data_IF_167995890641
#
_entry.id   IF_167995890641
#
_cell.length_a   1.000
_cell.length_b   1.000
_cell.length_c   1.000
_cell.angle_alpha   90.00
_cell.angle_beta   90.00
_cell.angle_gamma   90.00
#
_symmetry.space_group_name_H-M   'P 1'
#
loop_
_entity.id
_entity.type
_entity.pdbx_description
1 polymer ?
#
# COMPACT_ATOMS: atom_id res chain seq x y z
N UNK A 1 5.17 -33.32 -78.32
CA UNK A 1 4.36 -33.31 -77.32
C UNK A 1 4.35 -33.30 -75.77
N UNK A 2 5.24 -34.49 -75.58
CA UNK A 2 5.58 -35.09 -73.98
C UNK A 2 6.45 -34.16 -72.83
N UNK A 3 7.10 -33.48 -73.17
CA UNK A 3 8.51 -32.44 -72.72
C UNK A 3 7.25 -30.87 -72.62
N UNK A 4 6.48 -31.07 -72.92
CA UNK A 4 5.86 -29.64 -72.71
C UNK A 4 4.75 -29.86 -71.61
N UNK A 5 4.24 -31.06 -71.29
CA UNK A 5 3.62 -31.81 -70.27
C UNK A 5 4.05 -31.72 -68.72
N UNK A 6 5.35 -32.67 -68.76
CA UNK A 6 6.32 -32.43 -67.58
C UNK A 6 6.44 -30.77 -67.45
N UNK A 7 6.89 -30.01 -67.79
CA UNK A 7 7.30 -28.74 -67.68
C UNK A 7 5.66 -27.81 -67.52
N UNK A 8 5.05 -28.26 -67.09
CA UNK A 8 3.86 -27.68 -67.03
C UNK A 8 3.31 -28.41 -65.47
N UNK A 9 3.66 -29.67 -65.38
CA UNK A 9 3.22 -30.12 -64.17
C UNK A 9 4.55 -30.09 -63.14
N UNK A 10 5.39 -30.15 -63.68
CA UNK A 10 6.84 -28.94 -62.36
C UNK A 10 6.14 -27.81 -61.93
N UNK A 11 5.67 -27.12 -62.86
CA UNK A 11 5.53 -25.44 -62.47
C UNK A 11 4.20 -25.56 -61.77
N UNK A 12 3.09 -26.48 -62.25
CA UNK A 12 2.32 -26.33 -60.87
C UNK A 12 2.48 -27.04 -59.45
N UNK A 13 3.20 -27.84 -59.80
CA UNK A 13 3.78 -28.64 -58.44
C UNK A 13 4.74 -27.98 -57.55
N UNK A 14 5.39 -26.63 -58.01
CA UNK A 14 6.43 -25.46 -57.40
C UNK A 14 5.04 -24.54 -56.69
N UNK A 15 4.54 -24.14 -57.72
CA UNK A 15 3.00 -23.01 -57.26
C UNK A 15 2.22 -23.74 -56.17
N UNK A 16 2.04 -25.19 -55.86
CA UNK A 16 0.91 -25.89 -55.25
C UNK A 16 2.11 -25.81 -53.76
N UNK A 17 3.32 -26.19 -54.15
CA UNK A 17 4.19 -26.08 -52.70
C UNK A 17 4.74 -24.76 -52.09
N UNK A 18 4.50 -23.79 -53.10
CA UNK A 18 4.70 -22.71 -52.46
C UNK A 18 3.32 -22.11 -51.54
N UNK A 19 2.49 -22.16 -52.15
CA UNK A 19 1.41 -21.75 -51.52
C UNK A 19 1.00 -22.19 -50.00
N UNK A 20 1.38 -24.01 -50.04
CA UNK A 20 1.56 -24.48 -49.01
C UNK A 20 2.84 -24.26 -47.99
N UNK A 21 3.32 -23.63 -48.33
CA UNK A 21 5.02 -22.69 -47.19
C UNK A 21 4.27 -22.12 -46.64
N UNK A 22 3.87 -20.84 -47.86
CA UNK A 22 3.08 -19.22 -47.58
C UNK A 22 1.88 -20.14 -46.26
N UNK A 23 0.86 -20.63 -46.30
CA UNK A 23 -0.20 -20.73 -45.65
C UNK A 23 0.47 -22.03 -44.14
N UNK A 24 1.19 -22.34 -43.90
CA UNK A 24 2.35 -22.98 -43.23
C UNK A 24 3.15 -21.95 -42.17
N UNK A 25 3.67 -20.88 -42.75
CA UNK A 25 4.00 -19.69 -42.19
C UNK A 25 3.35 -19.14 -41.83
N UNK A 26 2.51 -18.44 -42.23
CA UNK A 26 1.23 -17.50 -41.62
C UNK A 26 0.62 -18.73 -40.35
N UNK A 27 0.17 -19.85 -40.21
CA UNK A 27 0.02 -20.61 -39.18
C UNK A 27 0.50 -20.60 -38.27
N UNK A 28 2.11 -20.59 -38.32
CA UNK A 28 3.23 -20.68 -37.75
C UNK A 28 3.63 -19.20 -36.98
N UNK A 29 3.01 -18.28 -37.24
CA UNK A 29 2.94 -16.20 -36.72
C UNK A 29 1.65 -16.48 -35.97
N UNK A 30 0.15 -16.75 -36.07
CA UNK A 30 -0.92 -16.61 -35.84
C UNK A 30 -0.76 -17.68 -34.21
N UNK A 31 0.19 -18.79 -34.01
CA UNK A 31 -0.14 -19.87 -32.66
C UNK A 31 0.15 -18.99 -31.84
N UNK A 32 1.57 -18.23 -32.19
CA UNK A 32 2.16 -18.09 -30.53
C UNK A 32 1.21 -16.71 -30.29
N UNK A 33 0.40 -16.00 -31.19
CA UNK A 33 -0.28 -14.82 -30.55
C UNK A 33 -1.90 -15.89 -29.92
N UNK A 34 -2.25 -16.07 -30.66
CA UNK A 34 -3.59 -17.06 -29.57
C UNK A 34 -3.04 -17.60 -27.93
N UNK A 35 -1.80 -18.59 -28.32
CA UNK A 35 -1.73 -18.84 -26.99
C UNK A 35 -1.47 -17.26 -26.17
N UNK A 36 -0.72 -16.59 -26.04
CA UNK A 36 -0.87 -15.12 -24.90
C UNK A 36 -2.09 -15.06 -25.23
N UNK A 37 -3.16 -14.92 -25.82
CA UNK A 37 -4.48 -14.49 -25.45
C UNK A 37 -4.61 -15.18 -24.44
N UNK A 38 -4.71 -16.49 -25.01
CA UNK A 38 -5.52 -17.60 -23.53
C UNK A 38 -4.95 -17.15 -22.13
N UNK A 39 -3.79 -17.12 -22.21
CA UNK A 39 -3.07 -16.93 -20.88
C UNK A 39 -3.23 -15.86 -19.97
N UNK A 40 -3.30 -14.70 -20.94
CA UNK A 40 -3.50 -13.77 -20.51
C UNK A 40 -5.50 -13.30 -20.19
N UNK A 41 -6.40 -14.34 -20.52
CA UNK A 41 -7.43 -13.81 -20.40
C UNK A 41 -7.55 -15.49 -18.76
N UNK A 42 -6.93 -16.07 -18.60
CA UNK A 42 -6.54 -16.57 -17.51
C UNK A 42 -6.19 -16.40 -16.70
N UNK A 43 -4.97 -15.43 -16.53
CA UNK A 43 -4.57 -14.45 -15.19
C UNK A 43 -5.31 -13.42 -14.58
N UNK A 44 -6.08 -12.92 -15.32
CA UNK A 44 -7.25 -11.69 -15.10
C UNK A 44 -8.76 -12.87 -14.12
N UNK A 45 -8.99 -14.09 -14.99
CA UNK A 45 -10.01 -14.43 -14.01
C UNK A 45 -9.32 -15.16 -12.74
N UNK A 46 -7.86 -15.32 -13.06
CA UNK A 46 -7.91 -16.23 -11.59
C UNK A 46 -7.21 -14.96 -10.84
N UNK A 47 -6.85 -14.21 -10.85
CA UNK A 47 -7.19 -12.82 -10.12
C UNK A 47 -8.36 -12.56 -9.40
N UNK A 48 -9.08 -12.22 -10.07
CA UNK A 48 -10.92 -12.20 -9.73
C UNK A 48 -11.35 -13.27 -8.75
N UNK A 49 -11.38 -14.39 -9.11
CA UNK A 49 -11.54 -15.65 -8.58
C UNK A 49 -10.63 -15.49 -6.81
N UNK A 50 -9.29 -14.77 -7.21
CA UNK A 50 -8.64 -14.90 -5.44
C UNK A 50 -9.08 -13.63 -4.58
N UNK A 51 -9.03 -12.65 -5.54
CA UNK A 51 -10.08 -11.32 -4.68
C UNK A 51 -11.50 -11.71 -4.45
N UNK A 52 -12.08 -12.55 -4.91
CA UNK A 52 -13.55 -12.67 -4.55
C UNK A 52 -13.25 -14.19 -3.33
N UNK A 53 -12.64 -14.74 -3.10
CA UNK A 53 -11.85 -15.59 -1.99
C UNK A 53 -11.64 -14.89 -0.63
N UNK A 54 -10.71 -14.02 -1.00
CA UNK A 54 -9.93 -13.25 -0.30
C UNK A 54 -11.17 -12.44 0.22
N UNK A 55 -11.83 -11.68 -0.21
CA UNK A 55 -13.05 -10.71 0.23
C UNK A 55 -13.92 -11.60 1.13
N UNK A 56 -14.65 -12.98 0.81
CA UNK A 56 -14.86 -13.89 1.60
C UNK A 56 -14.34 -14.45 2.74
N UNK A 57 -13.22 -14.56 2.36
CA UNK A 57 -12.22 -14.74 3.81
C UNK A 57 -12.36 -13.85 4.87
N UNK A 58 -12.35 -12.50 4.71
CA UNK A 58 -12.08 -10.87 4.94
C UNK A 58 -13.21 -10.95 5.90
N UNK A 59 -14.46 -11.20 5.04
CA UNK A 59 -16.00 -11.10 6.00
C UNK A 59 -16.03 -11.62 7.68
N UNK A 60 -15.68 -13.18 6.81
CA UNK A 60 -15.56 -14.40 8.17
C UNK A 60 -14.59 -13.82 8.92
N UNK A 61 -13.79 -12.40 8.71
CA UNK A 61 -12.63 -12.13 9.86
C UNK A 61 -11.48 -13.03 9.80
N UNK A 62 -11.34 -13.90 9.11
CA UNK A 62 -9.82 -14.92 8.69
C UNK A 62 -9.11 -14.29 8.09
N UNK A 63 -8.35 -12.92 8.68
CA UNK A 63 -7.57 -11.71 7.66
C UNK A 63 -6.56 -12.55 7.49
N UNK A 64 -5.82 -13.69 8.26
CA UNK A 64 -4.75 -13.97 7.68
C UNK A 64 -4.57 -15.08 6.36
N UNK A 65 -6.03 -15.86 6.08
CA UNK A 65 -6.47 -16.53 4.81
C UNK A 65 -6.71 -15.58 3.70
N UNK A 66 -7.20 -14.39 4.01
CA UNK A 66 -7.73 -13.54 3.44
C UNK A 66 -6.38 -12.98 2.54
N UNK A 67 -5.33 -12.79 3.35
CA UNK A 67 -4.06 -12.14 3.09
C UNK A 67 -3.38 -13.15 1.60
N UNK A 68 -3.37 -14.55 1.99
CA UNK A 68 -2.79 -15.39 1.39
C UNK A 68 -3.50 -15.22 -0.01
N UNK A 69 -4.82 -15.14 0.10
CA UNK A 69 -5.73 -15.11 -1.35
C UNK A 69 -5.03 -13.80 -2.21
N UNK A 70 -5.29 -12.37 -1.52
CA UNK A 70 -4.55 -10.99 -1.67
C UNK A 70 -3.43 -11.53 -2.55
N UNK A 71 -2.65 -12.18 -2.27
CA UNK A 71 -1.33 -12.29 -2.33
C UNK A 71 -1.34 -13.10 -3.92
N UNK A 72 -1.94 -14.45 -3.87
CA UNK A 72 -1.99 -14.88 -4.74
C UNK A 72 -2.53 -14.16 -6.67
N UNK A 73 -3.62 -12.98 -5.90
CA UNK A 73 -4.00 -12.76 -6.78
C UNK A 73 -3.14 -11.62 -7.17
N UNK A 74 -2.11 -11.34 -6.35
CA UNK A 74 -1.09 -10.32 -6.85
C UNK A 74 -0.13 -10.95 -7.61
N UNK A 75 0.03 -12.65 -7.12
CA UNK A 75 0.98 -13.22 -8.53
C UNK A 75 -0.05 -13.44 -9.72
N UNK A 76 -0.67 -13.50 -9.90
CA UNK A 76 -1.86 -13.65 -11.12
C UNK A 76 -1.39 -12.42 -11.66
N UNK A 77 -2.13 -11.33 -11.31
CA UNK A 77 -1.75 -9.70 -11.62
C UNK A 77 -0.97 -8.96 -10.79
N UNK A 78 0.51 -8.66 -10.68
CA UNK A 78 1.22 -7.61 -9.57
C UNK A 78 0.75 -6.48 -10.06
N UNK A 79 0.08 -5.77 -10.74
CA UNK A 79 -0.63 -4.34 -11.06
C UNK A 79 -2.10 -4.27 -10.46
N UNK A 80 -2.63 -5.27 -9.71
CA UNK A 80 -3.80 -5.29 -9.20
C UNK A 80 -4.04 -4.08 -7.64
N UNK A 81 -4.71 -2.93 -8.46
CA UNK A 81 -4.24 -2.69 -7.40
C UNK A 81 -5.83 -2.45 -6.49
N UNK A 82 -6.84 -3.30 -6.51
CA UNK A 82 -7.69 -3.56 -5.92
C UNK A 82 -7.25 -4.78 -4.74
N UNK A 83 -6.65 -5.75 -5.26
CA UNK A 83 -5.67 -6.80 -4.63
C UNK A 83 -5.01 -6.16 -3.62
N UNK A 84 -3.77 -5.24 -3.86
CA UNK A 84 -3.17 -4.38 -3.49
C UNK A 84 -3.70 -3.75 -1.65
N UNK A 85 -5.15 -3.31 -2.83
CA UNK A 85 -5.51 -2.37 -1.54
C UNK A 85 -6.31 -3.11 -0.30
N UNK A 86 -6.82 -4.66 -0.96
CA UNK A 86 -7.39 -5.63 0.09
C UNK A 86 -6.55 -6.08 1.02
N UNK A 87 -5.42 -6.62 -0.06
CA UNK A 87 -4.05 -6.82 1.24
C UNK A 87 -3.72 -6.01 2.07
N UNK A 88 -3.89 -4.84 1.93
CA UNK A 88 -3.34 -3.63 2.97
C UNK A 88 -4.31 -3.95 4.02
N UNK A 89 -5.40 -4.11 3.68
CA UNK A 89 -6.46 -4.28 4.57
C UNK A 89 -6.13 -5.00 5.31
N UNK A 90 -5.91 -6.37 4.84
CA UNK A 90 -6.30 -7.74 5.74
C UNK A 90 -4.83 -7.35 6.60
N UNK A 91 -3.88 -6.88 5.92
CA UNK A 91 -2.51 -6.64 7.33
C UNK A 91 -3.02 -5.89 7.96
N UNK A 92 -3.61 -4.40 7.82
CA UNK A 92 -4.35 -3.48 9.17
C UNK A 92 -5.07 -4.67 10.27
N UNK A 93 -5.93 -5.76 9.72
CA UNK A 93 -6.80 -6.04 11.10
C UNK A 93 -6.17 -7.37 11.65
N UNK A 94 -4.46 -7.43 11.38
CA UNK A 94 -4.14 -8.64 12.00
C UNK A 94 -2.84 -7.83 12.63
N UNK A 95 -2.53 -6.58 12.58
CA UNK A 95 -1.93 -5.74 13.06
C UNK A 95 -1.90 -5.23 14.69
N UNK A 96 -1.27 -5.64 14.97
CA UNK A 96 -1.54 -5.50 16.46
C UNK A 96 -0.10 -3.96 16.85
N UNK A 97 -1.04 -3.13 18.11
CA UNK A 97 -0.72 -1.94 18.43
C UNK A 97 0.93 -1.94 18.48
N UNK A 98 1.24 -2.95 19.01
CA UNK A 98 2.42 -3.21 19.89
C UNK A 98 3.84 -3.45 19.34
N UNK A 99 3.64 -3.61 18.10
CA UNK A 99 5.02 -4.49 17.27
C UNK A 99 5.62 -3.22 16.31
N UNK A 100 5.82 -2.27 16.64
CA UNK A 100 6.05 -0.70 15.69
C UNK A 100 7.22 -0.70 15.07
N UNK A 101 7.95 -1.54 15.60
CA UNK A 101 9.90 -1.49 15.12
C UNK A 101 10.16 -2.96 14.27
N UNK A 102 9.57 -3.47 13.89
CA UNK A 102 9.81 -4.48 12.99
C UNK A 102 9.19 -3.73 11.46
N UNK A 103 10.02 -3.84 10.72
CA UNK A 103 10.02 -4.10 9.13
C UNK A 103 8.83 -4.70 8.74
N UNK A 104 9.31 -5.86 9.11
CA UNK A 104 7.96 -7.10 8.70
C UNK A 104 6.60 -7.10 9.33
N UNK A 105 6.09 -5.66 10.80
CA UNK A 105 5.07 -5.64 11.07
C UNK A 105 3.74 -5.65 9.73
N UNK A 106 2.91 -6.57 10.25
CA UNK A 106 1.95 -6.50 9.06
C UNK A 106 1.06 -4.83 9.05
N UNK A 107 1.01 -3.78 9.99
CA UNK A 107 1.31 -2.38 9.93
C UNK A 107 2.30 -1.63 8.81
N UNK A 108 3.47 -2.09 8.76
CA UNK A 108 4.39 -1.44 8.07
C UNK A 108 4.35 -1.72 6.44
N UNK A 109 4.22 -3.22 6.63
CA UNK A 109 3.79 -3.23 5.09
C UNK A 109 2.54 -2.84 4.92
N UNK A 110 1.45 -3.10 5.23
CA UNK A 110 0.06 -2.51 4.70
C UNK A 110 0.37 -0.81 4.21
N UNK A 111 1.31 0.44 4.93
CA UNK A 111 1.52 1.48 5.31
C UNK A 111 2.08 1.91 3.67
N UNK A 112 3.24 0.30 3.51
CA UNK A 112 3.85 0.29 2.23
C UNK A 112 3.27 0.55 0.95
N UNK A 113 2.46 -0.47 1.16
CA UNK A 113 1.58 -0.91 -0.24
C UNK A 113 0.37 0.34 -0.48
N UNK A 114 0.04 0.78 0.72
CA UNK A 114 -0.80 1.80 0.69
C UNK A 114 -0.05 3.28 0.00
N UNK A 115 0.99 3.61 0.37
CA UNK A 115 1.59 4.77 0.18
C UNK A 115 2.32 4.50 -1.37
N UNK A 116 2.40 3.43 -1.79
CA UNK A 116 2.48 2.91 -3.45
C UNK A 116 1.38 3.15 -4.23
N UNK A 117 0.33 2.71 -3.40
CA UNK A 117 -1.00 2.70 -4.36
C UNK A 117 -1.06 4.26 -4.33
N UNK A 118 -1.65 4.89 -3.60
CA UNK A 118 -1.41 6.76 -3.61
C UNK A 118 -1.08 7.28 -4.60
N UNK A 119 0.31 7.35 -4.82
CA UNK A 119 1.68 7.19 -5.96
C UNK A 119 1.07 7.43 -7.44
N UNK A 120 1.04 5.68 -7.54
CA UNK A 120 0.51 5.34 -9.14
C UNK A 120 -0.93 4.83 -9.29
N UNK A 121 -1.79 4.97 -8.42
CA UNK A 121 -3.30 4.69 -8.76
C UNK A 121 -3.74 5.84 -9.72
N UNK A 122 -4.57 6.07 -10.37
CA UNK A 122 -5.24 7.27 -11.36
C UNK A 122 -7.02 6.82 -10.49
N UNK A 123 -7.35 6.27 -10.07
CA UNK A 123 -8.84 5.84 -9.37
C UNK A 123 -9.04 6.45 -7.97
N UNK A 124 -9.66 7.66 -8.42
CA UNK A 124 -9.71 8.46 -7.06
C UNK A 124 -10.78 7.87 -5.60
N UNK A 125 -11.37 6.90 -5.78
CA UNK A 125 -12.29 6.39 -4.83
C UNK A 125 -11.44 5.25 -4.17
N UNK A 126 -10.56 5.00 -5.02
CA UNK A 126 -9.05 3.46 -4.27
C UNK A 126 -8.54 4.55 -3.48
N UNK A 127 -7.93 5.85 -4.20
CA UNK A 127 -6.51 6.51 -3.65
C UNK A 127 -7.23 7.36 -2.26
N UNK A 128 -8.52 7.61 -2.17
CA UNK A 128 -9.25 8.60 -0.79
C UNK A 128 -9.22 6.87 0.23
N UNK A 129 -9.50 6.24 -0.46
CA UNK A 129 -9.84 4.74 0.81
C UNK A 129 -8.56 4.53 1.33
N UNK A 130 -7.06 4.31 0.72
CA UNK A 130 -5.95 4.32 0.85
C UNK A 130 -4.98 5.35 1.94
N UNK A 131 -5.30 6.79 1.17
CA UNK A 131 -5.13 8.07 2.69
C UNK A 131 -5.71 8.03 3.44
N UNK A 132 -7.27 7.65 3.84
CA UNK A 132 -7.76 7.38 4.49
C UNK A 132 -6.98 6.25 5.62
N UNK A 133 -7.15 5.43 5.24
CA UNK A 133 -6.49 4.27 5.77
C UNK A 133 -4.82 4.62 6.38
N UNK A 134 -4.06 5.00 5.49
CA UNK A 134 -2.49 5.85 5.84
C UNK A 134 -2.94 7.11 7.37
N UNK A 135 -4.04 7.72 6.93
CA UNK A 135 -4.54 8.48 8.29
C UNK A 135 -4.28 8.06 9.53
N UNK A 136 -5.46 6.36 9.61
CA UNK A 136 -5.75 5.94 10.59
C UNK A 136 -4.18 5.19 11.18
N UNK A 137 -3.10 4.50 10.20
CA UNK A 137 -2.10 4.10 10.86
C UNK A 137 -1.26 5.41 11.46
N UNK A 138 -1.44 6.78 10.91
CA UNK A 138 -0.44 7.78 11.72
C UNK A 138 -0.89 7.47 12.86
N UNK A 139 -2.42 8.16 12.79
CA UNK A 139 -2.96 8.27 14.11
C UNK A 139 -2.38 7.08 15.54
N UNK A 140 -2.80 6.50 14.69
CA UNK A 140 -2.85 5.04 16.04
C UNK A 140 -0.81 4.80 16.09
N UNK A 141 -0.08 5.18 15.10
CA UNK A 141 1.48 5.97 15.84
C UNK A 141 1.79 6.95 16.55
N UNK A 142 0.11 7.95 17.00
CA UNK A 142 0.46 8.98 17.65
C UNK A 142 0.85 10.33 16.76
N UNK A 143 1.12 10.30 15.86
CA UNK A 143 1.90 11.07 14.90
C UNK A 143 0.15 11.49 14.18
N UNK A 144 -0.24 12.60 15.24
CA UNK A 144 -1.37 13.28 14.44
C UNK A 144 -1.31 14.28 13.52
N UNK A 145 -0.21 15.10 13.25
CA UNK A 145 0.30 15.47 12.15
C UNK A 145 0.38 15.19 11.35
N UNK A 146 0.86 13.56 10.92
CA UNK A 146 0.66 13.04 9.71
C UNK A 146 -0.46 12.67 9.48
N UNK A 147 -1.42 12.25 10.64
CA UNK A 147 -2.56 11.60 10.11
C UNK A 147 -3.31 12.79 9.66
N UNK A 148 -3.40 14.02 10.32
CA UNK A 148 -4.39 15.27 9.63
C UNK A 148 -3.84 15.73 7.98
N UNK A 149 -2.53 15.39 7.78
CA UNK A 149 -2.37 15.31 5.79
C UNK A 149 -3.00 14.02 5.69
N UNK A 150 -2.75 13.12 5.97
CA UNK A 150 -3.82 12.22 5.53
C UNK A 150 -5.20 12.32 5.09
N UNK A 151 -5.60 12.05 6.62
CA UNK A 151 -6.91 12.73 6.24
C UNK A 151 -7.59 13.57 5.11
N UNK A 152 -6.85 15.19 5.21
CA UNK A 152 -7.10 15.81 4.21
C UNK A 152 -6.86 15.28 2.56
N UNK A 153 -6.08 14.63 1.81
CA UNK A 153 -5.44 14.29 1.38
C UNK A 153 -7.01 12.95 0.48
N UNK A 154 -7.84 12.31 1.83
CA UNK A 154 -8.68 11.57 1.73
C UNK A 154 -9.69 12.49 0.97
N UNK A 155 -9.86 13.62 1.55
CA UNK A 155 -10.85 14.58 1.59
C UNK A 155 -11.19 15.14 0.12
N UNK A 156 -9.81 15.47 0.08
CA UNK A 156 -9.53 16.28 -1.46
C UNK A 156 -10.07 15.40 -2.44
N UNK A 157 -9.79 13.67 -2.57
CA UNK A 157 -10.52 12.74 -2.92
C UNK A 157 -11.80 12.49 -2.96
N UNK A 158 -12.56 12.10 -1.98
CA UNK A 158 -13.91 12.23 -1.72
C UNK A 158 -14.37 13.03 -0.16
N UNK A 159 -15.27 13.89 -0.79
CA UNK A 159 -15.55 15.36 -0.02
C UNK A 159 -16.30 15.21 1.01
N UNK A 160 -17.14 13.36 0.67
CA UNK A 160 -18.34 13.61 1.07
C UNK A 160 -17.96 12.16 2.14
N UNK A 161 -16.66 11.81 2.57
CA UNK A 161 -16.43 11.13 3.40
C UNK A 161 -16.36 11.59 5.38
N UNK A 162 -17.48 10.97 5.40
CA UNK A 162 -18.04 11.76 7.32
C UNK A 162 -17.02 11.10 8.07
N UNK A 163 -16.69 10.07 8.23
CA UNK A 163 -15.85 9.17 8.71
C UNK A 163 -14.13 9.78 8.55
N UNK A 164 -13.88 10.12 7.01
CA UNK A 164 -12.59 10.93 7.00
C UNK A 164 -12.74 12.34 8.03
N UNK A 165 -13.90 13.17 7.76
CA UNK A 165 -14.10 14.43 8.82
C UNK A 165 -13.94 14.04 9.67
N UNK A 166 -14.79 13.09 10.68
CA UNK A 166 -15.09 12.75 11.94
C UNK A 166 -12.99 12.73 12.35
N UNK A 167 -12.47 11.83 11.75
CA UNK A 167 -11.41 11.42 11.96
C UNK A 167 -10.45 12.26 12.29
N UNK A 168 -10.24 13.67 10.81
CA UNK A 168 -9.62 14.26 11.07
C UNK A 168 -9.87 15.32 12.14
N UNK A 169 -11.17 15.97 12.43
CA UNK A 169 -11.32 16.48 13.97
C UNK A 169 -11.10 15.96 14.65
N UNK A 170 -10.98 14.55 14.84
CA UNK A 170 -10.33 13.81 16.40
C UNK A 170 -8.90 13.72 16.17
N UNK A 171 -8.10 13.85 15.48
CA UNK A 171 -6.31 13.73 14.78
C UNK A 171 -6.13 15.27 15.38
N UNK A 172 -7.15 16.41 15.16
CA UNK A 172 -6.32 17.80 15.29
C UNK A 172 -6.66 17.93 16.69
N UNK A 173 -7.80 17.22 17.30
CA UNK A 173 -7.93 17.65 19.12
C UNK A 173 -6.61 16.83 19.98
N UNK A 174 -6.56 15.50 19.34
CA UNK A 174 -5.24 14.85 19.96
C UNK A 174 -3.79 15.66 19.47
N UNK A 175 -3.80 16.30 18.30
CA UNK A 175 -2.94 17.22 18.75
C UNK A 175 -2.20 18.36 19.50
N UNK A 176 -3.53 18.86 19.40
CA UNK A 176 -3.99 20.31 20.22
C UNK A 176 -3.38 19.62 21.95
N UNK A 177 -4.00 18.54 22.35
CA UNK A 177 -3.89 18.02 23.30
C UNK A 177 -1.98 17.37 23.58
N UNK A 178 -1.86 17.22 22.30
CA UNK A 178 -0.22 16.72 22.65
C UNK A 178 1.18 17.50 23.51
N UNK A 179 0.63 18.89 22.43
CA UNK A 179 1.24 20.06 22.22
C UNK A 179 0.91 21.08 23.67
N UNK A 180 -0.08 20.56 24.36
CA UNK A 180 -0.52 21.14 25.52
C UNK A 180 0.45 20.31 26.95
N UNK A 181 0.11 18.76 26.56
CA UNK A 181 1.07 18.27 27.65
C UNK A 181 2.53 18.62 27.65
N UNK A 182 3.13 18.70 26.33
CA UNK A 182 4.53 19.41 26.24
C UNK A 182 5.04 20.61 26.95
N UNK A 183 3.76 21.66 26.37
CA UNK A 183 4.04 22.65 26.83
C UNK A 183 4.36 22.54 28.50
N UNK A 184 2.91 21.71 29.25
CA UNK A 184 2.81 21.87 30.58
C UNK A 184 4.02 20.99 31.00
N UNK A 185 4.58 20.30 30.84
CA UNK A 185 6.32 19.41 31.05
C UNK A 185 7.42 20.16 30.96
N UNK A 186 7.69 21.06 29.68
CA UNK A 186 8.86 21.68 29.75
C UNK A 186 8.62 22.73 30.82
N UNK A 187 7.38 23.55 31.26
CA UNK A 187 7.95 24.41 32.66
C UNK A 187 7.82 23.59 33.34
N UNK A 188 7.47 22.10 34.13
CA UNK A 188 7.42 21.57 35.22
C UNK A 188 9.29 21.55 35.15
N UNK A 189 9.86 21.37 33.82
CA UNK A 189 10.94 21.01 34.19
C UNK A 189 12.00 22.04 34.28
N UNK A 190 11.61 23.48 33.86
CA UNK A 190 12.25 24.85 34.15
C UNK A 190 12.12 25.28 35.41
N UNK A 191 11.10 25.05 35.62
CA UNK A 191 10.79 25.56 37.53
C UNK A 191 11.94 24.47 38.15
N UNK A 192 11.75 23.20 37.87
CA UNK A 192 12.67 22.19 38.93
C UNK A 192 14.38 22.78 38.44
N UNK A 193 14.80 23.04 37.65
CA UNK A 193 15.99 23.27 37.01
C UNK A 193 16.25 24.50 37.87
N UNK A 194 15.08 25.78 38.02
CA UNK A 194 15.45 26.62 38.91
C UNK A 194 15.51 26.95 40.21
N UNK A 195 14.40 25.84 40.74
CA UNK A 195 14.73 25.37 42.18
C UNK A 195 16.17 24.70 42.60
N UNK A 196 16.72 23.75 41.77
CA UNK A 196 17.88 23.38 41.90
C UNK A 196 19.07 24.05 42.05
N UNK A 197 18.91 25.37 40.85
CA UNK A 197 20.03 26.10 40.86
C UNK A 197 19.81 27.37 42.34
N UNK A 198 18.43 27.77 43.24
CA UNK A 198 18.79 28.19 44.11
C UNK A 198 19.07 27.17 45.10
N UNK A 199 19.14 26.24 45.61
CA UNK A 199 19.65 25.22 46.41
C UNK A 199 20.76 25.13 46.63
N UNK A 200 21.13 25.24 45.47
CA UNK A 200 22.95 25.05 45.35
C UNK A 200 23.87 26.55 45.58
N UNK A 201 22.95 27.73 45.25
CA UNK A 201 23.15 29.14 45.54
C UNK A 201 23.31 29.19 46.73
N UNK A 202 22.18 28.69 47.77
CA UNK A 202 22.16 28.69 49.06
C UNK A 202 23.09 27.96 50.37
N UNK A 203 23.56 26.83 49.41
CA UNK A 203 24.55 25.76 49.71
C UNK A 203 26.18 26.44 49.94
N UNK A 204 26.09 27.27 48.98
CA UNK A 204 27.38 27.89 48.43
C UNK A 204 27.51 28.84 49.34
N UNK A 205 26.57 29.60 49.48
CA UNK A 205 26.59 31.29 50.67
C UNK A 205 26.79 30.55 51.99
N UNK A 206 26.22 29.60 52.54
CA UNK A 206 26.18 29.36 53.44
C UNK A 206 27.93 28.22 53.88
N UNK A 207 28.55 27.60 52.90
CA UNK A 207 29.58 27.38 53.10
C UNK A 207 30.51 28.70 53.20
N UNK A 208 30.66 29.36 52.68
CA UNK A 208 31.31 30.38 52.83
C UNK A 208 31.16 31.48 53.98
N UNK A 209 30.25 31.43 54.68
CA UNK A 209 29.90 32.09 55.79
C UNK A 209 30.55 30.66 57.12
N UNK A 210 30.60 30.01 56.65
CA UNK A 210 31.01 28.77 57.90
C UNK A 210 32.99 28.95 57.78
N UNK A 211 33.40 28.91 56.55
CA UNK A 211 34.84 29.41 56.62
C UNK A 211 35.53 30.81 56.42
N UNK A 212 34.55 31.65 56.94
CA UNK A 212 34.90 32.79 57.79
C UNK A 212 34.75 33.57 59.28
N UNK A 213 34.48 32.34 60.06
CA UNK A 213 34.20 31.94 61.52
C UNK A 213 35.48 31.06 61.92
#
# INVERSE_FOLDING_TARGET
MMKLRKMELRLNNGKIALRVMALAFVMAMVSPVLALADDEDNTIRDERNFIRSGNSLYEEKRYAEAEVEYKKALEANPNSEIATFNLAAALLKQANVSDTNDANNPMAQASTLLGNLVKTSNNDDLVSKAYYNLGNIAFHQKDYGQSIEMYKNSLRRNPDDDLARENLRLAQKMLQQQQQDQSEKDQQDQEQEQEQQQQKQQQQQNQQNQDKK
#
